data_IF_726361879555
#
_entry.id   IF_726361879555
#
_cell.length_a   1.000
_cell.length_b   1.000
_cell.length_c   1.000
_cell.angle_alpha   90.00
_cell.angle_beta   90.00
_cell.angle_gamma   90.00
#
_symmetry.space_group_name_H-M   'P 1'
#
loop_
_entity.id
_entity.type
_entity.pdbx_description
1 polymer ?
#
# COMPACT_ATOMS: atom_id res chain seq x y z
N UNK A 1 -27.49 -41.26 -19.86
CA UNK A 1 -27.04 -40.31 -18.74
C UNK A 1 -26.03 -39.35 -19.40
N UNK A 2 -26.31 -38.09 -19.32
CA UNK A 2 -25.55 -37.67 -19.85
C UNK A 2 -24.37 -36.85 -18.74
N UNK A 3 -23.54 -36.84 -19.63
CA UNK A 3 -21.94 -35.90 -19.28
C UNK A 3 -22.30 -34.47 -19.02
N UNK A 4 -22.21 -34.02 -17.90
CA UNK A 4 -22.50 -32.14 -17.94
C UNK A 4 -20.27 -32.15 -18.43
N UNK A 5 -20.14 -31.30 -19.30
CA UNK A 5 -19.13 -31.25 -19.68
C UNK A 5 -19.54 -29.53 -18.57
N UNK A 6 -17.79 -29.55 -17.83
CA UNK A 6 -18.13 -27.91 -17.17
C UNK A 6 -17.69 -27.08 -18.29
N UNK A 7 -17.82 -26.13 -18.64
CA UNK A 7 -17.20 -25.27 -19.78
C UNK A 7 -16.09 -24.25 -18.64
N UNK A 8 -14.63 -24.59 -18.91
CA UNK A 8 -13.56 -23.56 -18.17
C UNK A 8 -13.41 -22.09 -18.81
N UNK A 9 -14.37 -21.07 -18.82
CA UNK A 9 -13.87 -19.83 -19.23
C UNK A 9 -12.53 -19.58 -18.65
N UNK A 10 -11.90 -18.75 -19.52
CA UNK A 10 -10.59 -17.81 -19.13
C UNK A 10 -10.88 -16.95 -17.72
N UNK A 11 -10.57 -17.08 -16.79
CA UNK A 11 -10.44 -16.27 -15.77
C UNK A 11 -11.13 -16.34 -14.49
N UNK A 12 -11.66 -17.61 -13.94
CA UNK A 12 -12.18 -18.41 -13.15
C UNK A 12 -11.38 -19.56 -12.90
N UNK A 13 -10.45 -19.51 -12.09
CA UNK A 13 -9.83 -21.24 -11.10
C UNK A 13 -10.58 -21.64 -10.25
N UNK A 14 -12.31 -22.94 -10.55
CA UNK A 14 -12.42 -23.19 -9.63
C UNK A 14 -11.88 -23.49 -7.58
N UNK A 15 -10.59 -23.35 -8.19
CA UNK A 15 -9.23 -23.70 -7.07
C UNK A 15 -8.71 -22.54 -6.41
N UNK A 16 -9.10 -21.88 -7.14
CA UNK A 16 -7.99 -20.40 -7.17
C UNK A 16 -8.36 -19.74 -6.00
N UNK A 17 -7.05 -19.39 -5.57
CA UNK A 17 -6.38 -18.10 -4.46
C UNK A 17 -7.19 -17.03 -4.60
N UNK A 18 -7.70 -16.39 -3.84
CA UNK A 18 -8.49 -15.54 -3.85
C UNK A 18 -7.24 -13.82 -3.43
N UNK A 19 -7.05 -13.41 -4.48
CA UNK A 19 -5.84 -12.36 -4.33
C UNK A 19 -6.25 -11.16 -4.45
N UNK A 20 -6.37 -9.78 -3.45
CA UNK A 20 -6.84 -9.00 -3.45
C UNK A 20 -6.43 -8.09 -4.90
N UNK A 21 -5.31 -8.46 -5.39
CA UNK A 21 -5.15 -7.92 -6.12
C UNK A 21 -3.20 -6.99 -6.42
N UNK A 22 -2.68 -6.42 -7.22
CA UNK A 22 -1.42 -5.82 -7.18
C UNK A 22 -0.97 -5.01 -6.32
N UNK A 23 0.03 -4.92 -5.25
CA UNK A 23 0.27 -3.98 -3.67
C UNK A 23 1.49 -3.15 -4.40
N UNK A 24 1.61 -1.96 -4.84
CA UNK A 24 2.69 -1.52 -5.12
C UNK A 24 3.64 -0.46 -4.00
N UNK A 25 4.43 -0.12 -3.63
CA UNK A 25 5.13 0.87 -3.31
C UNK A 25 6.15 1.57 -3.50
N UNK A 26 6.17 2.98 -3.83
CA UNK A 26 7.56 3.80 -4.28
C UNK A 26 8.34 4.69 -3.31
N UNK A 27 9.60 4.96 -3.25
CA UNK A 27 10.23 5.56 -1.94
C UNK A 27 10.66 6.59 -3.14
N UNK A 28 10.40 7.84 -2.36
CA UNK A 28 10.99 9.23 -3.55
C UNK A 28 11.73 9.88 -2.14
N UNK A 29 13.00 10.29 -2.73
CA UNK A 29 13.94 11.05 -1.98
C UNK A 29 15.61 10.48 -1.91
N UNK A 30 16.33 10.78 -1.65
CA UNK A 30 17.62 10.20 -1.06
C UNK A 30 18.00 8.93 -0.62
N UNK A 31 18.82 8.41 -1.02
CA UNK A 31 19.38 7.12 -0.61
C UNK A 31 20.75 7.04 -1.10
N UNK A 32 21.16 6.90 -0.06
CA UNK A 32 22.98 6.70 0.26
C UNK A 32 23.61 5.65 0.60
N UNK A 33 24.06 4.91 -0.05
CA UNK A 33 24.38 3.14 -0.10
C UNK A 33 25.20 3.00 1.03
N UNK A 34 25.24 2.03 2.15
CA UNK A 34 26.47 1.87 2.71
C UNK A 34 27.80 1.69 2.26
N UNK A 35 29.15 2.70 2.84
CA UNK A 35 30.36 2.23 2.16
C UNK A 35 30.56 1.00 2.13
N UNK A 36 30.28 -0.29 3.05
CA UNK A 36 30.67 -1.60 3.40
C UNK A 36 30.00 -2.72 2.05
N UNK A 37 28.97 -1.69 1.25
CA UNK A 37 28.05 -2.63 0.60
C UNK A 37 29.05 -2.84 -0.61
N UNK A 38 28.83 -4.26 -1.10
CA UNK A 38 29.33 -4.55 -2.30
C UNK A 38 28.01 -4.06 -3.89
N UNK A 39 28.48 -3.10 -4.45
CA UNK A 39 27.82 -2.48 -5.78
C UNK A 39 27.19 -3.95 -6.32
N UNK A 40 28.16 -4.73 -6.50
CA UNK A 40 27.82 -6.26 -7.17
C UNK A 40 27.45 -7.30 -6.90
N UNK A 41 26.85 -6.89 -5.32
CA UNK A 41 26.02 -8.05 -4.06
C UNK A 41 25.10 -8.64 -5.07
N UNK A 42 24.85 -9.87 -5.18
CA UNK A 42 23.42 -10.86 -5.37
C UNK A 42 22.20 -10.02 -4.62
N UNK A 43 22.92 -9.53 -3.01
CA UNK A 43 21.50 -9.28 -2.29
C UNK A 43 20.86 -8.02 -2.65
N UNK A 44 20.16 -8.05 -4.00
CA UNK A 44 19.72 -7.44 -4.44
C UNK A 44 18.40 -6.39 -3.68
N UNK A 45 17.66 -5.55 -3.93
CA UNK A 45 16.26 -5.17 -3.55
C UNK A 45 15.17 -6.44 -3.64
N UNK A 46 15.14 -6.92 -4.38
CA UNK A 46 14.21 -8.24 -4.46
C UNK A 46 14.59 -9.23 -3.01
N UNK A 47 15.91 -9.48 -3.51
CA UNK A 47 16.50 -10.84 -2.40
C UNK A 47 16.16 -10.66 -1.35
N UNK A 48 16.29 -9.02 -0.49
CA UNK A 48 16.64 -8.88 0.65
C UNK A 48 15.07 -8.53 1.05
N UNK A 49 13.96 -7.82 0.24
CA UNK A 49 12.41 -7.90 0.60
C UNK A 49 11.88 -9.50 0.74
N UNK A 50 12.58 -10.21 -0.27
CA UNK A 50 11.84 -11.48 -0.39
C UNK A 50 12.48 -12.25 1.38
N UNK A 51 13.69 -12.24 1.52
CA UNK A 51 14.30 -12.55 2.57
C UNK A 51 13.45 -12.54 4.03
N UNK A 52 13.44 -11.08 4.27
CA UNK A 52 12.53 -9.68 4.94
C UNK A 52 10.78 -10.59 5.28
N UNK A 53 10.63 -11.02 4.07
CA UNK A 53 9.13 -11.52 3.92
C UNK A 53 8.93 -12.57 4.79
N UNK A 54 9.72 -13.72 3.90
CA UNK A 54 9.84 -15.14 4.80
C UNK A 54 10.29 -15.41 6.12
N UNK A 55 11.05 -13.99 6.80
CA UNK A 55 11.77 -13.88 8.02
C UNK A 55 10.49 -13.69 8.96
N UNK A 56 9.53 -12.83 8.06
CA UNK A 56 8.17 -12.30 9.31
C UNK A 56 7.14 -13.69 8.96
N UNK A 57 7.43 -14.42 8.23
CA UNK A 57 6.11 -15.35 7.87
C UNK A 57 5.22 -14.53 6.88
N UNK A 58 5.43 -13.41 6.48
CA UNK A 58 4.18 -12.60 5.47
C UNK A 58 4.44 -13.22 3.99
N UNK A 59 5.18 -13.68 3.56
CA UNK A 59 5.30 -14.48 1.84
C UNK A 59 4.33 -16.01 1.97
N UNK A 60 3.53 -15.96 1.03
CA UNK A 60 2.60 -17.24 1.11
C UNK A 60 3.58 -18.13 0.06
N UNK A 61 3.93 -18.89 0.86
CA UNK A 61 4.98 -20.23 -0.23
C UNK A 61 3.85 -21.19 -0.23
N UNK A 62 2.88 -21.27 -0.04
CA UNK A 62 1.27 -22.13 -0.85
C UNK A 62 2.10 -22.63 -2.36
N UNK A 63 2.10 -21.71 -2.89
CA UNK A 63 2.66 -21.81 -4.33
C UNK A 63 3.87 -22.71 -4.69
N UNK A 64 4.92 -22.44 -3.82
CA UNK A 64 5.59 -23.56 -3.91
C UNK A 64 5.33 -24.88 -3.95
N UNK A 65 4.47 -25.39 -3.38
CA UNK A 65 4.51 -27.14 -2.51
C UNK A 65 3.61 -27.60 -3.32
N UNK A 66 3.47 -27.91 -4.67
CA UNK A 66 2.54 -28.88 -5.18
C UNK A 66 2.77 -30.20 -4.38
N UNK A 67 2.26 -30.28 -3.45
CA UNK A 67 1.98 -31.89 -3.45
C UNK A 67 2.02 -32.23 -1.59
N UNK A 68 2.35 -31.31 -0.79
CA UNK A 68 2.00 -31.14 1.11
C UNK A 68 0.92 -31.05 1.32
N UNK A 69 -0.20 -31.48 1.45
CA UNK A 69 -1.57 -31.26 2.31
C UNK A 69 -0.85 -31.37 3.94
N UNK A 70 0.09 -31.93 4.39
CA UNK A 70 0.34 -32.13 5.64
C UNK A 70 1.18 -31.20 6.45
N UNK A 71 0.42 -29.95 6.48
CA UNK A 71 0.17 -28.87 7.28
C UNK A 71 -0.61 -27.28 6.81
N UNK A 72 -1.59 -27.48 7.26
CA UNK A 72 -2.13 -26.13 6.67
C UNK A 72 -1.36 -24.97 7.09
N UNK A 73 -0.64 -24.31 7.05
CA UNK A 73 0.40 -23.13 7.14
C UNK A 73 -0.79 -22.27 6.93
N UNK A 74 -1.31 -21.09 7.96
CA UNK A 74 -1.19 -19.97 7.55
C UNK A 74 -1.34 -19.49 6.50
N UNK A 75 -2.19 -18.79 5.46
CA UNK A 75 -1.58 -18.08 4.48
C UNK A 75 -0.72 -16.87 4.46
N UNK A 76 -0.06 -16.52 3.78
CA UNK A 76 0.93 -15.33 4.02
C UNK A 76 0.24 -14.06 3.79
N UNK A 77 0.54 -12.93 3.72
CA UNK A 77 -0.12 -11.63 3.46
C UNK A 77 0.40 -11.32 1.80
N UNK A 78 0.98 -11.83 0.96
CA UNK A 78 1.28 -12.14 -0.15
C UNK A 78 2.17 -12.85 -0.63
N UNK A 79 2.34 -12.60 -1.87
CA UNK A 79 3.28 -13.59 -2.95
C UNK A 79 4.38 -12.26 -3.83
N UNK A 80 5.72 -12.79 -3.76
CA UNK A 80 6.65 -11.95 -4.53
C UNK A 80 5.88 -11.54 -5.99
N UNK A 81 6.32 -10.23 -5.86
CA UNK A 81 6.48 -10.09 -7.39
C UNK A 81 7.91 -9.61 -8.40
N UNK A 82 8.24 -8.35 -8.05
CA UNK A 82 9.06 -7.81 -8.28
C UNK A 82 9.71 -6.67 -7.42
N UNK A 83 10.73 -6.17 -7.47
CA UNK A 83 11.46 -5.20 -6.31
C UNK A 83 12.57 -4.41 -7.54
N UNK A 84 13.00 -2.92 -6.78
CA UNK A 84 13.99 -2.72 -7.85
C UNK A 84 14.84 -1.15 -6.14
N UNK A 85 15.73 -1.20 -6.80
CA UNK A 85 16.61 -0.03 -6.39
C UNK A 85 17.63 0.93 -7.02
N UNK A 86 17.70 1.93 -7.10
CA UNK A 86 18.88 2.74 -8.01
C UNK A 86 18.84 3.85 -7.17
N UNK A 87 20.16 4.16 -6.33
CA UNK A 87 20.59 5.10 -5.21
C UNK A 87 21.09 5.87 -5.99
N UNK A 88 21.73 6.82 -7.54
CA UNK A 88 21.83 7.65 -8.53
C UNK A 88 20.61 8.03 -9.16
N UNK A 89 19.22 7.47 -8.73
CA UNK A 89 17.75 8.37 -9.20
C UNK A 89 18.12 9.18 -8.77
N UNK A 90 17.57 10.31 -9.90
CA UNK A 90 16.80 11.91 -9.46
C UNK A 90 15.63 11.83 -9.62
N UNK A 91 15.33 13.06 -8.13
CA UNK A 91 13.78 12.97 -8.32
C UNK A 91 13.21 14.11 -9.96
N UNK A 92 12.14 13.19 -10.39
CA UNK A 92 11.14 12.67 -9.65
C UNK A 92 10.99 11.49 -9.54
N UNK A 93 11.96 10.51 -9.75
CA UNK A 93 11.58 9.23 -10.03
C UNK A 93 12.48 8.38 -8.68
N UNK A 94 11.40 7.33 -8.45
CA UNK A 94 11.81 6.59 -6.80
C UNK A 94 13.30 6.17 -7.03
N UNK A 95 13.97 6.30 -5.31
CA UNK A 95 15.11 5.07 -5.39
C UNK A 95 14.72 3.93 -5.17
N UNK A 96 13.77 3.69 -5.00
CA UNK A 96 13.05 1.73 -4.48
C UNK A 96 12.13 1.85 -4.83
N UNK A 97 11.54 0.73 -5.05
CA UNK A 97 10.09 0.15 -5.52
C UNK A 97 9.79 -1.13 -5.19
N UNK A 98 8.70 -1.55 -4.38
CA UNK A 98 8.47 -2.99 -4.32
C UNK A 98 6.93 -2.96 -5.14
N UNK A 99 6.95 -4.59 -5.96
CA UNK A 99 5.74 -5.21 -6.16
C UNK A 99 5.25 -6.49 -5.27
N UNK A 100 4.04 -6.39 -5.11
CA UNK A 100 3.71 -7.90 -4.65
C UNK A 100 2.39 -8.09 -4.97
N UNK A 101 1.74 -9.70 -5.33
CA UNK A 101 0.26 -9.99 -5.12
C UNK A 101 0.04 -9.70 -3.81
N UNK A 102 -1.08 -9.16 -3.74
CA UNK A 102 -1.71 -9.00 -2.05
C UNK A 102 -2.58 -10.23 -2.05
N UNK A 103 -2.50 -11.19 -0.80
CA UNK A 103 -3.70 -11.71 -0.84
C UNK A 103 -5.06 -11.33 -0.28
N UNK A 104 -5.98 -11.67 -0.72
CA UNK A 104 -7.64 -11.28 0.04
C UNK A 104 -7.58 -11.30 1.45
N UNK A 105 -7.52 -10.22 2.19
CA UNK A 105 -7.53 -9.96 3.55
C UNK A 105 -9.26 -10.61 4.19
N UNK A 106 -8.46 -11.05 5.40
CA UNK A 106 -9.89 -11.78 6.36
C UNK A 106 -10.39 -10.19 6.48
N UNK A 107 -11.82 -10.58 6.91
CA UNK A 107 -12.81 -9.74 6.39
C UNK A 107 -13.28 -8.83 7.89
N UNK A 108 -12.04 -8.96 8.54
CA UNK A 108 -11.82 -8.05 9.99
C UNK A 108 -10.31 -7.48 10.04
N UNK A 109 -9.93 -7.48 8.81
CA UNK A 109 -8.40 -6.84 8.67
C UNK A 109 -8.07 -6.03 7.58
N UNK A 110 -7.39 -4.78 7.35
CA UNK A 110 -6.98 -3.96 6.35
C UNK A 110 -6.35 -4.75 5.59
N UNK A 111 -6.08 -4.03 4.31
CA UNK A 111 -4.99 -3.76 3.83
C UNK A 111 -3.70 -4.44 3.90
N UNK A 112 -2.67 -5.24 3.71
CA UNK A 112 -1.41 -5.32 4.91
C UNK A 112 -0.70 -4.17 4.47
N UNK A 113 -0.50 -2.82 4.15
CA UNK A 113 0.21 -1.92 3.82
C UNK A 113 1.17 -1.72 4.72
N UNK A 114 0.41 -1.57 5.38
CA UNK A 114 1.56 -1.32 7.17
C UNK A 114 2.95 -2.36 6.60
N UNK A 115 2.74 -3.44 7.20
CA UNK A 115 3.64 -4.68 6.87
C UNK A 115 4.32 -4.85 5.76
N UNK A 116 3.93 -4.33 4.69
CA UNK A 116 4.29 -4.05 3.01
C UNK A 116 4.92 -2.89 3.40
N UNK A 117 4.88 -1.69 3.50
CA UNK A 117 5.96 -0.70 3.84
C UNK A 117 7.33 -0.68 4.82
N UNK A 118 6.75 -1.79 6.02
CA UNK A 118 8.16 -1.84 7.07
C UNK A 118 8.66 -2.61 6.50
N UNK A 119 8.15 -3.42 6.10
CA UNK A 119 9.28 -4.78 4.42
C UNK A 119 9.93 -3.95 3.82
N UNK A 120 9.62 -2.92 2.93
CA UNK A 120 10.25 -2.21 2.01
C UNK A 120 11.31 -1.32 2.81
N UNK A 121 10.90 -0.84 4.12
CA UNK A 121 12.05 0.14 4.88
C UNK A 121 12.93 -0.78 5.30
N UNK A 122 12.92 -1.87 6.07
CA UNK A 122 13.54 -2.65 6.34
C UNK A 122 14.66 -3.01 5.65
N UNK A 123 13.98 -3.23 4.00
CA UNK A 123 14.89 -3.60 3.13
C UNK A 123 16.01 -2.61 2.59
N UNK A 124 15.34 -0.84 2.92
CA UNK A 124 16.37 -0.19 1.86
C UNK A 124 16.84 0.33 3.16
N UNK A 125 17.38 0.31 4.53
CA UNK A 125 17.68 0.61 5.71
C UNK A 125 19.00 -0.72 5.52
N UNK A 126 18.94 -1.87 4.63
CA UNK A 126 19.64 -3.01 4.32
C UNK A 126 21.25 -2.37 3.41
N UNK A 127 20.15 -1.32 2.03
CA UNK A 127 21.25 -1.08 1.48
C UNK A 127 21.91 0.33 1.67
N UNK A 128 21.37 1.50 2.25
CA UNK A 128 21.89 2.82 2.73
C UNK A 128 20.74 3.18 3.63
N UNK A 129 21.21 4.70 4.14
CA UNK A 129 20.71 5.91 5.03
C UNK A 129 19.75 6.29 3.83
N UNK A 130 18.56 6.17 4.08
CA UNK A 130 17.29 6.69 3.39
C UNK A 130 16.40 8.18 3.72
N UNK A 131 16.21 9.36 3.45
CA UNK A 131 15.61 10.35 3.65
C UNK A 131 14.73 10.56 2.45
N UNK A 132 13.46 9.73 3.29
CA UNK A 132 12.19 10.00 2.70
C UNK A 132 11.73 11.16 2.65
N UNK A 133 11.50 11.79 1.26
CA UNK A 133 10.98 12.81 0.45
C UNK A 133 9.00 12.87 0.54
N UNK A 134 8.86 11.87 -0.08
CA UNK A 134 7.36 10.95 -0.44
C UNK A 134 7.33 9.23 -0.50
N UNK A 135 6.57 8.66 0.00
CA UNK A 135 5.85 7.31 -0.56
C UNK A 135 4.84 7.62 -1.60
N UNK A 136 4.38 6.41 -2.55
CA UNK A 136 3.99 6.47 -2.89
C UNK A 136 3.40 4.86 -2.80
N UNK A 137 1.51 4.79 -2.96
CA UNK A 137 1.08 3.47 -2.83
C UNK A 137 0.13 3.06 -3.76
N UNK A 138 0.02 1.97 -4.92
CA UNK A 138 -1.20 1.29 -5.08
C UNK A 138 -1.60 0.47 -3.82
N UNK A 139 -2.84 0.45 -4.33
CA UNK A 139 -3.74 -0.24 -3.34
C UNK A 139 -4.80 -0.87 -4.12
N UNK A 140 -4.96 -1.68 -3.77
CA UNK A 140 -6.06 -2.85 -4.51
C UNK A 140 -7.21 -3.13 -3.89
N UNK A 141 -8.01 -2.19 -4.38
CA UNK A 141 -9.02 -2.06 -3.75
C UNK A 141 -10.64 -2.86 -4.19
N UNK A 142 -10.20 -3.72 -5.09
CA UNK A 142 -11.09 -4.72 -5.92
C UNK A 142 -11.12 -5.63 -5.15
N UNK A 143 -10.22 -5.98 -4.03
CA UNK A 143 -9.81 -7.23 -3.33
C UNK A 143 -10.70 -7.42 -1.69
N UNK A 144 -11.53 -6.00 -2.01
CA UNK A 144 -12.12 -5.44 -0.59
C UNK A 144 -13.54 -6.25 -0.67
N UNK A 145 -14.19 -6.79 0.53
CA UNK A 145 -15.71 -6.64 0.45
C UNK A 145 -15.81 -5.85 2.07
N UNK A 146 -16.22 -4.43 1.24
CA UNK A 146 -16.63 -4.10 2.75
C UNK A 146 -18.27 -4.13 3.08
N UNK A 147 -18.94 -4.85 2.56
CA UNK A 147 -20.50 -4.85 2.86
C UNK A 147 -20.46 -6.36 3.61
N UNK A 148 -19.51 -7.46 3.56
CA UNK A 148 -19.10 -8.18 4.62
C UNK A 148 -18.36 -8.40 5.50
N UNK A 149 -18.54 -7.00 6.08
CA UNK A 149 -17.66 -6.48 7.10
C UNK A 149 -18.70 -6.30 8.16
N UNK A 150 -17.89 -6.86 9.63
CA UNK A 150 -18.10 -6.64 10.76
C UNK A 150 -18.43 -4.93 10.96
N UNK A 151 -20.16 -4.59 11.92
CA UNK A 151 -20.19 -3.28 12.02
C UNK A 151 -18.74 -2.42 12.84
N UNK A 152 -18.02 -3.28 13.50
CA UNK A 152 -16.91 -2.77 14.53
C UNK A 152 -15.92 -3.15 13.93
N UNK A 153 -15.44 -3.19 12.83
CA UNK A 153 -14.37 -3.23 11.77
C UNK A 153 -14.54 -2.66 10.62
N UNK A 154 -15.31 -1.38 10.52
CA UNK A 154 -15.48 -0.75 9.17
C UNK A 154 -13.82 -0.19 8.99
N UNK A 155 -13.29 0.37 9.68
CA UNK A 155 -12.16 1.01 9.55
C UNK A 155 -10.98 -0.34 10.36
N UNK A 156 -10.48 -1.63 10.34
CA UNK A 156 -9.69 -1.69 10.95
C UNK A 156 -8.71 -1.94 11.85
N UNK A 157 -7.90 -0.40 11.12
CA UNK A 157 -6.69 0.41 11.19
C UNK A 157 -6.70 1.04 12.36
N UNK A 158 -8.21 1.69 12.74
CA UNK A 158 -8.46 2.27 14.10
C UNK A 158 -7.81 1.40 15.15
N UNK A 159 -8.23 -0.01 15.07
CA UNK A 159 -7.89 -0.69 16.41
C UNK A 159 -6.96 -0.31 16.87
N UNK A 160 -5.27 -0.15 16.10
CA UNK A 160 -4.13 0.04 16.30
C UNK A 160 -3.80 1.55 16.06
N UNK A 161 -4.75 2.42 16.85
CA UNK A 161 -3.90 4.15 16.20
C UNK A 161 -3.14 4.52 17.33
N UNK A 162 -3.42 3.55 18.99
CA UNK A 162 -3.02 3.91 19.88
C UNK A 162 -1.35 3.56 20.35
N UNK A 163 -1.01 2.52 18.88
CA UNK A 163 0.65 2.93 18.89
C UNK A 163 1.00 3.79 18.46
N UNK A 164 0.72 4.80 17.98
CA UNK A 164 1.47 6.33 17.69
C UNK A 164 1.30 7.45 18.87
N UNK A 165 0.37 6.58 19.96
CA UNK A 165 0.05 7.39 21.34
C UNK A 165 1.25 7.89 21.94
N UNK A 166 2.43 7.23 22.15
CA UNK A 166 4.21 7.25 22.62
C UNK A 166 4.90 7.45 21.72
N UNK A 167 4.20 8.55 21.21
CA UNK A 167 5.67 9.22 20.05
C UNK A 167 5.89 10.77 20.54
N UNK A 168 6.92 10.89 20.14
CA UNK A 168 8.26 12.44 20.41
C UNK A 168 6.70 13.45 19.79
N UNK A 169 5.62 14.36 20.88
CA UNK A 169 5.24 15.30 20.31
C UNK A 169 5.75 16.21 19.38
N UNK A 170 7.12 16.22 19.06
CA UNK A 170 7.64 16.89 18.03
C UNK A 170 7.93 16.64 16.80
N UNK A 171 7.82 15.08 16.47
CA UNK A 171 7.78 14.34 15.60
C UNK A 171 6.38 14.44 14.27
N UNK A 172 5.52 14.80 15.10
CA UNK A 172 4.57 15.23 13.80
C UNK A 172 4.88 16.00 12.48
N UNK A 173 4.48 15.85 11.67
CA UNK A 173 5.29 15.85 10.23
C UNK A 173 3.89 16.63 9.21
N UNK A 174 3.79 17.82 8.68
CA UNK A 174 2.93 17.99 7.81
C UNK A 174 3.06 17.34 6.85
N UNK A 175 2.17 16.92 6.23
CA UNK A 175 1.94 16.05 4.71
C UNK A 175 1.22 16.62 3.71
N UNK A 176 1.66 16.23 2.34
CA UNK A 176 0.46 16.51 1.71
C UNK A 176 -0.20 15.33 0.64
N UNK A 177 -1.52 14.30 0.48
CA UNK A 177 -1.49 13.46 0.49
C UNK A 177 -2.53 13.72 -0.79
N UNK A 178 -1.99 12.68 -2.03
CA UNK A 178 -2.85 13.03 -3.15
C UNK A 178 -3.42 11.23 -3.48
N UNK A 179 -4.57 11.59 -3.80
CA UNK A 179 -5.32 10.05 -3.80
C UNK A 179 -6.06 10.05 -5.25
N UNK A 180 -5.60 8.99 -6.00
CA UNK A 180 -6.01 9.16 -7.24
C UNK A 180 -6.64 7.64 -7.93
N UNK A 181 -7.79 7.95 -8.44
CA UNK A 181 -8.45 6.74 -9.04
C UNK A 181 -8.28 6.39 -10.77
N UNK A 182 -7.14 6.99 -10.90
CA UNK A 182 -6.73 6.85 -12.67
C UNK A 182 -8.12 7.48 -13.59
N UNK A 183 -8.20 6.33 -14.46
CA UNK A 183 -9.77 7.30 -15.31
C UNK A 183 -11.02 7.08 -14.74
N UNK A 184 -11.33 6.22 -13.46
CA UNK A 184 -12.12 5.86 -12.92
C UNK A 184 -13.06 7.09 -12.32
N UNK A 185 -14.23 7.44 -12.52
CA UNK A 185 -14.45 9.01 -11.71
C UNK A 185 -15.16 8.57 -10.43
N UNK A 186 -15.31 7.07 -9.99
CA UNK A 186 -15.86 7.10 -8.47
C UNK A 186 -15.27 7.48 -7.19
N UNK A 187 -13.91 7.70 -7.22
CA UNK A 187 -13.35 8.73 -6.31
C UNK A 187 -13.85 10.51 -6.09
N UNK A 188 -13.92 11.18 -7.73
CA UNK A 188 -14.68 12.29 -7.30
C UNK A 188 -16.20 12.50 -6.65
N UNK A 189 -16.97 11.22 -7.57
CA UNK A 189 -18.40 10.92 -6.92
C UNK A 189 -18.27 10.59 -5.87
N UNK A 190 -17.40 10.00 -4.62
CA UNK A 190 -17.43 9.87 -3.22
C UNK A 190 -16.37 11.15 -2.17
N UNK A 191 -15.78 12.11 -2.94
CA UNK A 191 -14.45 12.65 -2.62
C UNK A 191 -15.06 13.54 -1.00
N UNK A 192 -16.21 14.60 -1.13
CA UNK A 192 -16.64 14.95 -0.13
C UNK A 192 -17.17 13.87 0.75
N UNK A 193 -17.39 12.55 1.07
CA UNK A 193 -17.70 11.96 1.66
C UNK A 193 -16.28 11.14 2.48
N UNK A 194 -15.43 11.03 1.96
CA UNK A 194 -14.27 10.44 1.55
C UNK A 194 -14.12 11.38 2.87
N UNK A 195 -13.44 12.54 2.64
CA UNK A 195 -13.03 13.82 3.51
C UNK A 195 -13.75 13.71 4.66
N UNK A 196 -15.03 14.30 4.73
CA UNK A 196 -15.88 14.17 6.01
C UNK A 196 -16.15 12.83 6.41
N UNK A 197 -15.47 11.74 5.95
CA UNK A 197 -15.23 10.31 7.17
C UNK A 197 -14.30 10.29 7.63
N UNK A 198 -12.87 10.51 7.03
CA UNK A 198 -11.43 11.10 7.67
C UNK A 198 -11.49 11.66 8.47
N UNK A 199 -12.17 13.43 8.93
CA UNK A 199 -12.13 13.89 9.88
C UNK A 199 -12.87 13.54 10.89
N UNK A 200 -13.81 12.58 10.58
CA UNK A 200 -14.52 12.05 11.64
C UNK A 200 -14.57 10.90 12.70
N UNK A 201 -12.99 10.22 12.37
CA UNK A 201 -12.41 9.21 12.82
C UNK A 201 -12.09 9.34 13.97
N UNK A 202 -12.45 8.73 15.10
CA UNK A 202 -11.60 8.86 16.15
C UNK A 202 -10.06 8.38 16.04
N UNK A 203 -8.98 9.39 15.98
CA UNK A 203 -7.64 8.66 15.64
C UNK A 203 -7.11 10.28 15.99
N UNK A 204 -5.64 10.41 16.14
CA UNK A 204 -4.43 11.49 16.05
C UNK A 204 -3.20 11.24 14.82
N UNK A 205 -3.47 10.05 14.26
CA UNK A 205 -2.79 9.13 13.45
C UNK A 205 -2.62 10.38 12.08
N UNK A 206 -3.52 10.89 11.56
CA UNK A 206 -4.01 12.06 10.60
C UNK A 206 -4.72 12.93 10.78
N UNK A 207 -3.62 14.27 11.15
CA UNK A 207 -5.09 15.47 11.15
C UNK A 207 -5.30 16.32 10.36
N UNK A 208 -6.28 16.09 9.53
CA UNK A 208 -6.50 16.90 8.38
C UNK A 208 -6.67 18.63 8.75
N UNK A 209 -6.04 19.26 7.64
CA UNK A 209 -6.09 20.62 7.84
C UNK A 209 -6.74 20.89 6.52
N UNK A 210 -8.24 21.13 6.83
CA UNK A 210 -9.06 21.67 6.22
C UNK A 210 -8.64 23.24 5.18
N UNK A 211 -7.36 24.01 5.48
CA UNK A 211 -7.18 24.99 4.94
C UNK A 211 -6.64 24.70 3.14
N UNK A 212 -7.53 25.17 2.51
CA UNK A 212 -6.94 25.54 0.79
C UNK A 212 -6.06 26.75 0.74
N UNK A 213 -4.53 26.09 1.38
CA UNK A 213 -3.65 27.25 0.62
C UNK A 213 -2.81 26.76 -0.82
N UNK A 214 -3.02 27.54 -1.25
CA UNK A 214 -2.92 27.61 -2.96
C UNK A 214 -1.28 27.58 -2.82
N UNK A 215 -0.59 26.27 -2.72
CA UNK A 215 0.62 25.50 -3.07
C UNK A 215 0.00 24.98 -4.13
N UNK A 216 1.05 24.94 -4.88
CA UNK A 216 0.87 23.57 -6.20
C UNK A 216 0.38 22.60 -5.64
N UNK A 217 -0.06 22.00 -6.13
CA UNK A 217 -0.48 20.42 -6.46
C UNK A 217 0.51 19.58 -6.51
N UNK A 218 1.10 19.34 -6.16
CA UNK A 218 2.66 18.40 -6.02
C UNK A 218 1.92 17.03 -6.39
N UNK A 219 1.67 16.94 -7.77
CA UNK A 219 1.06 15.39 -8.18
C UNK A 219 2.63 15.05 -8.47
N UNK A 220 3.24 13.98 -8.05
CA UNK A 220 3.95 12.69 -8.04
C UNK A 220 3.50 12.03 -9.24
N UNK A 221 4.55 11.82 -10.34
CA UNK A 221 4.31 11.30 -11.83
C UNK A 221 3.64 9.89 -10.87
N UNK A 222 3.23 8.71 -11.70
CA UNK A 222 3.11 7.47 -10.98
C UNK A 222 4.13 6.17 -11.49
N UNK A 223 5.06 5.75 -10.72
CA UNK A 223 6.40 5.44 -11.20
C UNK A 223 6.27 4.18 -11.87
N UNK A 224 5.02 3.56 -11.96
CA UNK A 224 4.93 2.79 -13.26
C UNK A 224 3.79 2.85 -14.46
N UNK A 225 3.59 1.96 -15.57
CA UNK A 225 2.87 2.21 -16.97
C UNK A 225 1.26 2.15 -16.32
N UNK A 226 0.82 3.22 -17.30
CA UNK A 226 -0.60 3.36 -17.17
C UNK A 226 -1.72 2.37 -17.22
N UNK A 227 -1.14 1.31 -17.86
CA UNK A 227 -1.77 -0.31 -17.88
C UNK A 227 -1.84 -0.40 -16.71
N UNK A 228 -1.02 -0.76 -15.83
CA UNK A 228 -0.66 -1.07 -14.28
C UNK A 228 -1.79 -1.23 -13.71
N UNK A 229 -2.72 -0.24 -13.62
CA UNK A 229 -3.75 0.42 -12.79
C UNK A 229 -4.52 1.48 -12.99
N UNK A 230 -5.10 1.26 -14.34
CA UNK A 230 -6.08 1.90 -14.68
C UNK A 230 -5.72 3.65 -14.91
N UNK A 231 -4.54 3.60 -15.24
CA UNK A 231 -4.11 5.07 -15.23
C UNK A 231 -4.75 5.80 -17.29
N UNK A 232 -4.43 6.98 -17.25
CA UNK A 232 -3.30 7.99 -16.45
C UNK A 232 -4.23 8.43 -15.31
N UNK A 233 -3.21 9.37 -14.48
CA UNK A 233 -4.00 10.23 -13.24
C UNK A 233 -5.29 11.15 -13.38
N UNK A 234 -6.41 10.56 -13.85
CA UNK A 234 -7.58 11.48 -14.09
C UNK A 234 -7.89 11.96 -13.10
N UNK A 235 -8.29 11.40 -12.19
CA UNK A 235 -9.34 11.70 -11.13
C UNK A 235 -8.62 11.78 -9.60
N UNK A 236 -8.04 12.75 -9.36
CA UNK A 236 -7.69 12.65 -7.78
C UNK A 236 -8.25 13.46 -7.09
N UNK A 237 -7.76 13.54 -5.94
CA UNK A 237 -8.35 14.28 -4.56
C UNK A 237 -6.77 14.63 -3.62
N UNK A 238 -6.99 15.73 -3.42
CA UNK A 238 -6.07 16.26 -2.60
C UNK A 238 -6.41 16.39 -1.01
N UNK A 239 -5.87 16.29 -0.06
CA UNK A 239 -5.74 16.22 1.21
C UNK A 239 -4.42 16.84 1.87
N UNK A 240 -4.85 17.44 2.63
CA UNK A 240 -3.81 18.19 3.55
C UNK A 240 -4.09 17.97 5.12
N UNK A 241 -2.63 17.87 6.00
CA UNK A 241 -2.91 17.71 7.10
C UNK A 241 -1.43 17.01 7.70
N UNK A 242 -1.39 16.53 9.21
CA UNK A 242 -0.32 16.61 9.85
C UNK A 242 -0.39 14.83 9.84
N UNK A 243 0.59 14.49 9.84
CA UNK A 243 0.84 12.45 10.00
C UNK A 243 1.58 12.77 11.35
N UNK A 244 1.35 11.58 12.24
CA UNK A 244 1.76 11.43 13.45
C UNK A 244 3.13 11.59 14.04
N UNK A 245 3.84 10.80 12.72
CA UNK A 245 5.28 11.02 12.66
C UNK A 245 5.48 10.58 11.06
N UNK A 246 6.78 11.47 10.77
CA UNK A 246 7.01 10.63 9.29
C UNK A 246 7.59 8.96 9.27
N UNK A 247 6.97 8.26 9.28
CA UNK A 247 7.72 6.26 9.40
C UNK A 247 6.56 6.02 8.34
N UNK A 248 7.39 5.02 7.80
CA UNK A 248 6.48 3.73 6.85
C UNK A 248 5.24 2.89 7.72
N UNK A 249 5.15 2.97 9.08
CA UNK A 249 4.01 2.62 10.09
C UNK A 249 3.15 3.50 9.65
N UNK A 250 3.07 5.07 10.19
CA UNK A 250 1.81 6.12 9.88
C UNK A 250 1.49 6.57 8.24
N UNK A 251 2.38 6.09 7.56
CA UNK A 251 2.16 6.27 6.21
C UNK A 251 1.38 4.69 6.10
N UNK A 252 1.73 3.92 5.81
CA UNK A 252 1.08 2.70 5.87
C UNK A 252 -0.48 2.65 6.42
N UNK A 253 -0.44 3.10 7.94
CA UNK A 253 -2.13 3.38 8.52
C UNK A 253 -2.76 4.29 7.97
N UNK A 254 -2.37 5.34 7.42
CA UNK A 254 -3.03 5.92 6.58
C UNK A 254 -3.70 5.69 5.04
N UNK A 255 -2.74 5.00 3.99
CA UNK A 255 -3.04 4.48 3.32
C UNK A 255 -3.86 3.01 3.57
N UNK A 256 -4.03 2.34 4.31
CA UNK A 256 -4.89 1.27 4.80
C UNK A 256 -6.16 2.14 4.81
N UNK A 257 -6.26 2.85 5.97
CA UNK A 257 -7.51 3.36 6.25
C UNK A 257 -8.07 4.48 5.81
N UNK A 258 -7.45 4.88 4.63
CA UNK A 258 -7.79 5.43 2.96
C UNK A 258 -8.66 4.51 2.15
N UNK A 259 -7.99 3.42 1.78
CA UNK A 259 -8.52 1.99 1.25
C UNK A 259 -9.87 1.63 1.96
N UNK A 260 -10.09 1.53 3.43
CA UNK A 260 -11.25 1.23 3.82
C UNK A 260 -12.47 2.23 3.53
N UNK A 261 -12.19 3.54 3.81
CA UNK A 261 -13.06 4.14 3.70
C UNK A 261 -13.34 4.38 2.45
N UNK A 262 -12.27 4.20 1.29
CA UNK A 262 -13.17 4.59 0.11
C UNK A 262 -13.86 3.29 -0.62
N UNK A 263 -13.40 2.32 -0.12
CA UNK A 263 -14.24 1.01 -0.39
C UNK A 263 -15.65 0.86 -0.13
N UNK A 264 -16.02 1.44 1.25
CA UNK A 264 -17.21 1.68 2.22
C UNK A 264 -17.82 2.82 1.33
N UNK A 265 -17.47 4.01 0.49
CA UNK A 265 -18.21 4.41 -0.27
C UNK A 265 -18.51 4.12 -1.75
N UNK A 266 -18.08 2.40 -1.89
CA UNK A 266 -17.98 2.25 -3.23
C UNK A 266 -17.09 2.15 -4.47
N UNK A 267 -15.57 2.85 -3.74
CA UNK A 267 -14.86 2.74 -4.77
C UNK A 267 -14.24 1.11 -5.12
N UNK A 268 -14.25 0.88 -6.26
CA UNK A 268 -13.44 -0.62 -6.47
C UNK A 268 -12.24 -0.81 -7.73
N UNK A 269 -12.08 0.35 -7.78
CA UNK A 269 -11.00 0.30 -8.64
C UNK A 269 -9.53 0.09 -7.41
N UNK A 270 -8.06 -0.39 -8.27
CA UNK A 270 -7.29 0.37 -7.37
C UNK A 270 -6.95 2.14 -7.13
N UNK A 271 -6.44 2.43 -6.11
CA UNK A 271 -6.01 3.72 -5.73
C UNK A 271 -5.04 4.29 -5.33
N UNK A 272 -3.64 5.18 -6.28
CA UNK A 272 -2.46 4.96 -6.10
C UNK A 272 -2.98 6.53 -4.99
N UNK A 273 -2.27 6.33 -3.73
CA UNK A 273 -2.01 7.33 -2.75
C UNK A 273 -0.67 7.93 -2.23
N UNK A 274 -0.37 9.24 -2.76
CA UNK A 274 0.75 9.75 -2.64
C UNK A 274 0.81 10.08 -1.41
N UNK A 275 2.17 10.51 -0.59
CA UNK A 275 2.21 11.07 0.49
C UNK A 275 3.18 11.61 0.64
N UNK A 276 3.32 12.97 0.38
CA UNK A 276 4.80 13.71 0.36
C UNK A 276 4.57 14.87 1.47
N UNK A 277 6.21 14.22 1.99
CA UNK A 277 6.59 15.46 3.31
C UNK A 277 6.51 16.79 2.66
N UNK A 278 6.16 18.00 3.66
CA UNK A 278 5.67 19.38 3.62
C UNK A 278 6.81 20.01 4.40
#
# INVERSE_FOLDING_TARGET
MSEYQAITQPGIDPAGYRTAGPLFAAFHGELVPHPWRDPESEHDAYQLFHQRSVAMGWLDERSSAAGDERAAKAPGLWAMNNAGCNAHQAAPEPFAWFQVECSTPAIDRPLPVQPFLRCAEDTVTRIGAAQLSAVQVLLPLQGLDPTSRPRNALVPSLETCDWFGERDPQAQTSVTVSINSGRNPALPDVAKQLTSRLDHLEQEVFLHSGSESASEDITLPPPFADEFWNGPPVHSLTLRGDLAEWSCDAVGWLAATIADCAAHLGVRTPLLVSVVRG
#
